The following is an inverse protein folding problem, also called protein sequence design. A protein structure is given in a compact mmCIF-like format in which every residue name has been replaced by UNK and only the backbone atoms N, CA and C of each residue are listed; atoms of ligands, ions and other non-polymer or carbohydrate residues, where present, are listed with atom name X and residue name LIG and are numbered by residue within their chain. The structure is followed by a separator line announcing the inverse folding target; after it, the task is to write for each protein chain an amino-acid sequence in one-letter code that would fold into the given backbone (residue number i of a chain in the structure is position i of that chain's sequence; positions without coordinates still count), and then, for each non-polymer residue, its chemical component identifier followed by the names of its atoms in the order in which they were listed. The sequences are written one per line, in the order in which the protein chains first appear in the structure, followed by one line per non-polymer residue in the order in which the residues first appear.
data_IF_741992178349
#
_entry.id   IF_741992178349
#
_cell.length_a   1.000
_cell.length_b   1.000
_cell.length_c   1.000
_cell.angle_alpha   90.00
_cell.angle_beta   90.00
_cell.angle_gamma   90.00
#
_symmetry.space_group_name_H-M   'P 1'
#
loop_
_entity.id
_entity.type
_entity.pdbx_description
1 polymer ?
#
# COMPACT_ATOMS: atom_id res chain seq x y z
N UNK A 1 11.24 -3.51 3.25
CA UNK A 1 10.57 -1.81 3.39
C UNK A 1 8.97 -2.62 4.31
N UNK A 2 8.72 -1.48 4.78
CA UNK A 2 7.73 -1.67 5.80
C UNK A 2 5.94 -1.62 4.84
N UNK A 3 4.89 -2.13 5.55
CA UNK A 3 3.96 -1.97 4.56
C UNK A 3 2.78 -1.37 5.98
N UNK A 4 1.48 -0.47 5.61
CA UNK A 4 1.39 0.30 6.52
C UNK A 4 -0.14 0.47 5.52
N UNK A 5 -0.95 -0.50 6.63
CA UNK A 5 -2.31 -0.81 5.66
C UNK A 5 -3.99 0.00 6.48
N UNK A 6 -4.51 0.80 5.51
CA UNK A 6 -5.77 1.00 6.34
C UNK A 6 -6.92 0.64 5.59
N UNK A 7 -7.69 -0.23 6.59
CA UNK A 7 -9.10 -1.17 6.10
C UNK A 7 -9.98 -0.05 6.67
N UNK A 8 -10.50 0.59 5.95
CA UNK A 8 -11.61 1.16 7.08
C UNK A 8 -12.76 0.04 7.01
N UNK A 9 -13.26 -0.69 8.03
CA UNK A 9 -14.02 -1.72 8.26
C UNK A 9 -14.62 -1.65 9.37
N UNK A 10 -16.00 -2.46 9.48
CA UNK A 10 -16.42 -2.63 10.54
C UNK A 10 -17.37 -3.84 10.45
N UNK A 11 -17.05 -4.95 11.41
CA UNK A 11 -17.73 -6.20 11.74
C UNK A 11 -17.50 -7.11 10.11
N UNK A 12 -16.18 -7.18 9.96
CA UNK A 12 -15.57 -8.25 9.07
C UNK A 12 -15.39 -7.65 7.77
N UNK A 13 -16.36 -6.16 7.19
CA UNK A 13 -16.66 -5.80 6.13
C UNK A 13 -16.33 -4.71 6.02
N UNK A 14 -16.11 -3.66 4.78
CA UNK A 14 -15.63 -2.75 4.62
C UNK A 14 -16.82 -1.67 4.73
N UNK A 15 -16.36 -0.28 5.24
CA UNK A 15 -17.16 0.31 5.44
C UNK A 15 -17.28 1.03 4.38
N UNK A 16 -18.04 1.06 3.10
CA UNK A 16 -19.07 2.02 1.94
C UNK A 16 -19.16 3.24 2.41
N UNK A 17 -19.10 3.72 3.19
CA UNK A 17 -19.57 5.31 3.70
C UNK A 17 -17.90 5.69 3.96
N UNK A 18 -17.08 5.39 4.04
CA UNK A 18 -15.98 5.81 4.02
C UNK A 18 -15.00 5.48 3.09
N UNK A 19 -15.15 4.79 2.07
CA UNK A 19 -14.46 4.73 0.68
C UNK A 19 -15.24 4.72 -0.26
N UNK A 20 -16.35 5.36 -0.20
CA UNK A 20 -17.45 5.84 -1.36
C UNK A 20 -17.87 4.79 -2.24
N UNK A 21 -16.93 3.94 -2.80
CA UNK A 21 -17.11 3.17 -3.81
C UNK A 21 -17.06 2.08 -3.88
N UNK A 22 -15.52 1.54 -3.15
CA UNK A 22 -15.00 0.30 -2.65
C UNK A 22 -15.82 -0.67 -1.56
N UNK A 23 -16.39 -1.64 -1.32
CA UNK A 23 -17.01 -2.44 -0.54
C UNK A 23 -16.52 -4.19 -0.68
N UNK A 24 -17.47 -4.66 0.37
CA UNK A 24 -16.56 -6.23 0.50
C UNK A 24 -16.35 -7.05 1.77
N UNK A 25 -16.26 -8.25 1.85
CA UNK A 25 -15.51 -8.94 2.92
C UNK A 25 -13.91 -7.74 3.59
N UNK A 26 -13.63 -7.90 4.55
CA UNK A 26 -12.28 -7.30 4.75
C UNK A 26 -11.03 -8.64 4.74
N UNK A 27 -11.20 -9.80 4.39
CA UNK A 27 -10.53 -10.54 4.10
C UNK A 27 -10.47 -10.79 2.34
N UNK A 28 -10.97 -10.38 1.59
CA UNK A 28 -11.08 -10.51 0.35
C UNK A 28 -10.31 -8.86 -0.30
N UNK A 29 -10.34 -8.15 0.37
CA UNK A 29 -9.70 -6.79 0.24
C UNK A 29 -7.97 -6.96 1.04
N UNK A 30 -7.96 -8.08 1.99
CA UNK A 30 -6.91 -8.34 2.23
C UNK A 30 -5.77 -8.85 1.26
N UNK A 31 -6.84 -10.10 0.84
CA UNK A 31 -5.78 -10.85 -0.03
C UNK A 31 -6.03 -10.12 -1.32
N UNK A 32 -6.40 -9.28 -1.67
CA UNK A 32 -6.30 -8.87 -3.04
C UNK A 32 -5.35 -7.50 -2.86
N UNK A 33 -4.95 -6.82 -1.59
CA UNK A 33 -3.92 -5.60 -1.30
C UNK A 33 -2.60 -6.53 -1.11
N UNK A 34 -2.51 -7.73 -0.41
CA UNK A 34 -1.63 -8.95 -0.75
C UNK A 34 -0.74 -9.13 -2.10
N UNK A 35 -2.20 -9.60 -2.96
CA UNK A 35 -1.47 -9.95 -4.07
C UNK A 35 -0.92 -8.71 -4.97
N UNK A 36 -1.33 -7.43 -4.76
CA UNK A 36 -1.18 -6.44 -5.54
C UNK A 36 -0.13 -5.93 -5.03
N UNK A 37 0.04 -6.11 -3.35
CA UNK A 37 1.60 -5.92 -3.07
C UNK A 37 3.06 -7.19 -4.02
N UNK A 38 2.58 -7.94 -3.98
CA UNK A 38 3.52 -9.43 -4.42
C UNK A 38 3.81 -9.20 -6.42
N UNK A 39 2.90 -8.40 -6.51
CA UNK A 39 3.12 -8.28 -8.23
C UNK A 39 3.89 -6.79 -8.11
N UNK A 40 3.93 -5.47 -7.26
CA UNK A 40 4.72 -4.54 -7.47
C UNK A 40 6.28 -5.21 -6.68
N UNK A 41 6.67 -5.54 -6.00
CA UNK A 41 7.51 -5.96 -5.67
C UNK A 41 8.36 -7.25 -6.71
N UNK A 42 7.84 -8.11 -8.15
CA UNK A 42 7.83 -8.24 -8.47
C UNK A 42 8.40 -7.52 -9.69
N UNK A 43 7.54 -6.56 -10.06
CA UNK A 43 7.79 -5.59 -10.91
C UNK A 43 8.87 -5.06 -10.88
N UNK A 44 8.87 -4.35 -9.89
CA UNK A 44 10.35 -3.72 -9.19
C UNK A 44 11.48 -4.34 -9.22
N UNK A 45 11.79 -5.57 -9.07
CA UNK A 45 12.38 -6.16 -8.83
C UNK A 45 13.47 -6.53 -10.12
N UNK A 46 11.88 -7.02 -10.83
CA UNK A 46 12.65 -6.71 -12.67
C UNK A 46 13.24 -5.83 -13.24
N UNK A 47 12.44 -4.73 -12.94
CA UNK A 47 12.59 -3.32 -13.16
C UNK A 47 13.83 -2.93 -13.48
N UNK A 48 15.10 -3.79 -11.70
CA UNK A 48 16.20 -3.18 -11.79
C UNK A 48 17.06 -3.99 -12.55
N UNK A 49 16.54 -5.04 -13.67
CA UNK A 49 17.52 -5.40 -14.34
C UNK A 49 18.19 -4.70 -15.26
N UNK A 50 19.68 -4.16 -15.16
CA UNK A 50 20.68 -3.94 -16.30
C UNK A 50 20.69 -4.13 -17.70
N UNK A 51 20.34 -3.35 -18.41
CA UNK A 51 20.88 -3.70 -19.93
C UNK A 51 20.00 -5.20 -20.53
N UNK A 52 18.88 -5.39 -19.87
CA UNK A 52 18.15 -7.06 -20.22
C UNK A 52 17.84 -6.72 -21.18
N UNK A 53 17.77 -5.38 -22.20
CA UNK A 53 17.44 -5.76 -23.67
C UNK A 53 18.54 -5.84 -24.81
N UNK A 54 19.48 -5.95 -23.71
CA UNK A 54 21.20 -6.80 -24.81
C UNK A 54 21.00 -8.03 -24.03
N UNK A 55 21.61 -8.41 -22.77
CA UNK A 55 21.18 -9.85 -22.48
C UNK A 55 19.53 -9.87 -21.51
N UNK A 56 18.81 -10.79 -22.36
CA UNK A 56 17.66 -11.48 -21.29
C UNK A 56 17.90 -12.47 -20.38
N UNK A 57 18.94 -12.55 -20.23
CA UNK A 57 19.27 -13.01 -19.04
C UNK A 57 19.67 -12.23 -17.59
N UNK A 58 19.99 -11.31 -17.87
CA UNK A 58 20.97 -9.87 -16.70
C UNK A 58 19.41 -10.33 -15.64
N UNK A 59 20.51 -10.50 -14.42
CA UNK A 59 19.54 -10.68 -13.21
C UNK A 59 19.03 -9.22 -12.44
N UNK A 60 17.84 -9.53 -11.72
CA UNK A 60 17.89 -7.87 -11.24
C UNK A 60 19.04 -7.67 -10.20
N UNK A 61 19.11 -6.13 -10.04
CA UNK A 61 20.07 -5.51 -9.53
C UNK A 61 19.79 -5.00 -7.83
N UNK A 62 18.22 -5.43 -7.83
CA UNK A 62 17.45 -4.77 -6.59
C UNK A 62 16.93 -6.39 -5.99
N UNK A 63 16.53 -6.59 -4.55
CA UNK A 63 15.83 -7.65 -3.93
C UNK A 63 15.23 -6.76 -3.22
N UNK A 64 13.59 -6.61 -3.16
CA UNK A 64 13.28 -5.83 -2.15
C UNK A 64 12.51 -6.84 -1.42
N UNK A 65 12.37 -6.82 -0.25
CA UNK A 65 12.15 -7.42 0.94
C UNK A 65 10.74 -6.63 1.83
N UNK A 66 9.76 -7.33 2.42
CA UNK A 66 8.89 -6.77 3.26
C UNK A 66 9.10 -7.60 4.72
N UNK A 67 9.72 -6.21 5.47
CA UNK A 67 10.22 -6.43 7.00
C UNK A 67 9.18 -6.61 7.97
N UNK A 68 8.07 -6.09 7.37
CA UNK A 68 6.83 -6.15 8.68
C UNK A 68 5.80 -5.44 7.70
N UNK A 69 4.77 -5.47 8.66
CA UNK A 69 3.69 -5.37 8.00
C UNK A 69 2.09 -4.77 8.97
N UNK A 70 2.11 -3.72 9.00
CA UNK A 70 1.10 -2.78 9.92
C UNK A 70 -0.26 -2.49 9.94
N UNK A 71 -1.42 -2.90 10.13
CA UNK A 71 -3.09 -2.85 9.81
C UNK A 71 -3.71 -2.30 10.87
N UNK A 72 -4.59 -1.32 10.19
CA UNK A 72 -5.21 -0.19 11.00
C UNK A 72 -6.62 -0.27 10.32
N UNK A 73 -8.07 -0.98 11.41
CA UNK A 73 -9.20 -0.82 10.91
C UNK A 73 -10.14 0.16 11.12
N UNK A 74 -9.36 1.29 10.77
CA UNK A 74 -9.44 2.78 10.36
C UNK A 74 -9.48 3.29 8.78
N UNK A 75 -9.81 4.25 8.60
CA UNK A 75 -9.46 5.45 7.08
C UNK A 75 -8.58 5.91 7.63
N UNK A 76 -7.68 6.19 6.36
CA UNK A 76 -6.10 6.40 6.34
C UNK A 76 -6.28 8.13 6.84
N UNK A 77 -5.46 8.38 7.67
CA UNK A 77 -5.27 9.95 7.73
C UNK A 77 -5.05 10.93 6.94
N UNK A 78 -6.02 11.91 6.96
CA UNK A 78 -5.90 13.14 5.72
C UNK A 78 -5.63 14.30 5.94
N UNK A 79 -5.45 15.56 5.33
CA UNK A 79 -5.47 16.81 5.80
C UNK A 79 -6.49 17.86 4.55
N UNK A 80 -7.05 18.53 4.86
CA UNK A 80 -7.46 19.41 3.97
C UNK A 80 -6.41 20.31 3.22
N UNK A 81 -6.13 20.30 2.19
CA UNK A 81 -5.13 21.20 1.59
C UNK A 81 -5.46 22.26 0.47
N UNK A 82 -5.34 24.14 1.26
CA UNK A 82 -5.96 24.92 0.45
C UNK A 82 -5.79 24.74 -1.26
N UNK A 83 -7.11 24.75 -1.82
CA UNK A 83 -6.93 25.06 -3.14
C UNK A 83 -7.58 23.31 -4.13
N UNK A 84 -7.33 22.42 -2.95
CA UNK A 84 -8.05 20.87 -3.10
C UNK A 84 -9.29 20.40 -3.16
N UNK A 85 -9.89 20.18 -4.19
CA UNK A 85 -11.81 19.26 -3.22
C UNK A 85 -11.11 18.11 -2.79
N UNK A 86 -10.69 17.05 -3.02
CA UNK A 86 -10.22 16.00 -2.19
C UNK A 86 -9.48 15.97 -1.36
N UNK A 87 -9.29 15.59 -0.20
CA UNK A 87 -8.04 15.43 1.15
C UNK A 87 -7.32 14.73 0.47
N UNK A 88 -6.23 15.30 1.11
CA UNK A 88 -4.96 14.57 1.01
C UNK A 88 -4.28 13.90 1.93
N UNK A 89 -3.58 12.43 1.43
CA UNK A 89 -3.21 11.61 2.70
C UNK A 89 -2.39 12.69 3.65
N UNK A 90 -2.38 11.99 5.14
CA UNK A 90 -1.38 12.81 6.05
C UNK A 90 -0.16 12.05 6.63
N UNK A 91 0.77 12.01 5.64
CA UNK A 91 1.89 11.31 5.71
C UNK A 91 2.62 11.01 7.31
N UNK A 92 2.53 12.33 7.71
CA UNK A 92 2.94 13.28 9.69
C UNK A 92 2.32 12.39 9.80
N UNK A 93 0.94 11.85 10.06
CA UNK A 93 0.07 11.35 10.83
C UNK A 93 0.44 10.11 11.20
N UNK A 94 0.70 9.42 10.04
CA UNK A 94 1.17 8.08 9.39
C UNK A 94 1.99 7.37 9.93
N UNK A 95 3.78 8.49 10.27
CA UNK A 95 4.83 8.22 10.63
C UNK A 95 4.64 8.43 11.57
N UNK A 96 3.84 9.59 12.76
CA UNK A 96 4.07 9.27 14.19
C UNK A 96 3.45 8.42 14.43
N UNK A 97 2.37 7.70 13.77
CA UNK A 97 1.60 7.25 14.60
C UNK A 97 2.64 5.37 14.53
N UNK A 98 3.47 5.34 13.66
CA UNK A 98 3.79 4.05 13.65
C UNK A 98 5.56 3.97 14.22
N UNK A 99 5.59 5.41 14.71
CA UNK A 99 6.65 5.94 15.58
C UNK A 99 8.11 5.48 14.70
N UNK A 100 8.45 5.25 13.31
CA UNK A 100 8.90 5.56 12.41
C UNK A 100 9.83 7.47 12.69
N UNK A 101 11.18 6.67 12.93
CA UNK A 101 12.28 7.71 13.42
C UNK A 101 13.61 7.95 11.96
#
# INVERSE_FOLDING_TARGET
MLLVHYFPARDGTIDRTATGDVGGSLDGIRAHAQATTDRVIEALEQGSRFRAYKNPAAAPSLRYTVVDSLEFLESLPTWRKPGHRVPMTDYNAIMARIDAR
#
